data_IF_383881648547
#
_entry.id   IF_383881648547
#
_cell.length_a   1.000
_cell.length_b   1.000
_cell.length_c   1.000
_cell.angle_alpha   90.00
_cell.angle_beta   90.00
_cell.angle_gamma   90.00
#
_symmetry.space_group_name_H-M   'P 1'
#
loop_
_entity.id
_entity.type
_entity.pdbx_description
1 polymer ?
#
# COMPACT_ATOMS: atom_id res chain seq x y z
N UNK A 1 -19.01 -17.52 1.96
CA UNK A 1 -18.20 -16.28 2.04
C UNK A 1 -17.50 -16.20 1.17
N UNK A 2 -18.07 -14.71 0.50
CA UNK A 2 -17.61 -13.94 -0.78
C UNK A 2 -16.02 -13.48 -0.74
N UNK A 3 -15.28 -14.25 -1.16
CA UNK A 3 -13.75 -13.31 -1.53
C UNK A 3 -13.85 -12.22 -2.10
N UNK A 4 -14.83 -11.15 -2.78
CA UNK A 4 -14.68 -10.30 -2.94
C UNK A 4 -15.22 -9.11 -1.67
N UNK A 5 -16.01 -9.63 -0.62
CA UNK A 5 -15.89 -8.24 0.60
C UNK A 5 -15.02 -9.32 1.39
N UNK A 6 -14.02 -10.01 1.43
CA UNK A 6 -13.08 -10.27 2.38
C UNK A 6 -11.60 -9.18 2.46
N UNK A 7 -10.96 -8.54 3.32
CA UNK A 7 -10.12 -7.85 3.22
C UNK A 7 -8.88 -8.24 2.72
N UNK A 8 -7.61 -7.55 1.89
CA UNK A 8 -6.84 -7.97 1.27
C UNK A 8 -5.83 -8.43 2.09
N UNK A 9 -5.73 -8.22 3.58
CA UNK A 9 -4.53 -8.43 4.60
C UNK A 9 -5.03 -10.51 4.90
N UNK A 10 -6.61 -10.46 4.44
CA UNK A 10 -6.63 -12.19 5.13
C UNK A 10 -6.69 -12.80 3.51
N UNK A 11 -6.62 -12.28 2.27
CA UNK A 11 -7.39 -12.97 1.18
C UNK A 11 -5.23 -12.81 0.65
N UNK A 12 -4.54 -12.01 0.68
CA UNK A 12 -3.14 -11.66 -0.09
C UNK A 12 -2.48 -11.28 1.32
N UNK A 13 -2.25 -12.09 2.37
CA UNK A 13 -1.16 -11.47 3.69
C UNK A 13 0.18 -10.83 2.79
N UNK A 14 0.75 -11.06 1.88
CA UNK A 14 1.65 -10.63 1.01
C UNK A 14 2.18 -9.26 0.56
N UNK A 15 0.52 -9.36 -0.48
CA UNK A 15 0.73 -8.02 -1.12
C UNK A 15 -0.02 -6.86 -0.21
N UNK A 16 -0.69 -7.50 0.84
CA UNK A 16 -0.92 -6.45 2.28
C UNK A 16 0.38 -5.78 2.88
N UNK A 17 1.25 -6.77 2.96
CA UNK A 17 2.56 -6.29 3.62
C UNK A 17 3.16 -5.60 2.84
N UNK A 18 3.47 -5.88 1.63
CA UNK A 18 4.01 -4.73 0.70
C UNK A 18 3.41 -3.58 0.45
N UNK A 19 2.09 -3.06 0.37
CA UNK A 19 1.20 -1.94 0.47
C UNK A 19 1.78 -1.05 2.06
N UNK A 20 2.08 -1.69 2.71
CA UNK A 20 2.20 -1.28 4.50
C UNK A 20 3.42 -0.60 4.27
N UNK A 21 4.21 -1.53 3.52
CA UNK A 21 6.01 -0.83 3.18
C UNK A 21 6.31 0.19 2.28
N UNK A 22 5.29 0.36 1.31
CA UNK A 22 5.23 1.47 0.39
C UNK A 22 4.86 2.40 0.85
N UNK A 23 3.88 2.54 1.68
CA UNK A 23 2.75 3.32 2.40
C UNK A 23 4.40 4.00 3.44
N UNK A 24 4.57 3.27 4.21
CA UNK A 24 5.58 3.85 5.51
C UNK A 24 6.56 4.51 4.40
N UNK A 25 7.58 4.05 3.17
CA UNK A 25 8.45 4.38 2.44
C UNK A 25 7.62 5.82 2.21
N UNK A 26 6.97 6.01 1.26
CA UNK A 26 6.32 7.53 1.04
C UNK A 26 5.89 8.31 2.12
N UNK A 27 5.66 7.78 3.41
CA UNK A 27 5.62 8.43 4.55
C UNK A 27 6.77 9.43 5.30
N UNK A 28 8.07 7.86 5.38
CA UNK A 28 9.42 8.68 5.56
C UNK A 28 10.17 9.05 4.65
N UNK A 29 9.87 9.62 3.55
CA UNK A 29 10.72 9.86 2.34
C UNK A 29 10.44 10.96 2.02
N UNK A 30 11.48 12.73 1.94
CA UNK A 30 11.13 13.61 0.62
C UNK A 30 11.15 12.95 -0.26
N UNK A 31 9.65 13.11 -0.98
CA UNK A 31 9.85 12.68 -2.56
C UNK A 31 10.38 13.83 -2.99
N UNK A 32 11.03 14.06 -4.26
CA UNK A 32 11.82 15.07 -5.14
C UNK A 32 11.27 14.95 -6.13
N UNK A 33 10.74 13.38 -6.67
CA UNK A 33 10.40 13.64 -8.44
C UNK A 33 8.92 14.48 -8.57
N UNK A 34 9.52 15.24 -9.44
CA UNK A 34 8.66 16.45 -10.30
C UNK A 34 7.38 16.34 -10.36
N UNK A 35 7.06 14.64 -11.13
CA UNK A 35 5.73 14.37 -11.71
C UNK A 35 5.44 13.45 -10.71
N UNK A 36 5.44 13.00 -9.30
CA UNK A 36 4.95 12.82 -8.02
C UNK A 36 4.12 13.74 -7.88
N UNK A 37 2.77 12.95 -6.63
CA UNK A 37 2.73 13.94 -5.85
C UNK A 37 1.26 13.47 -5.09
N UNK A 38 0.84 13.54 -3.63
CA UNK A 38 0.34 13.22 -2.89
C UNK A 38 -1.13 13.61 -3.60
N UNK A 39 -2.12 12.92 -3.28
CA UNK A 39 -3.68 13.12 -3.91
C UNK A 39 -4.63 12.60 -2.57
#
# INVERSE_FOLDING_TARGET
>A
MSTFDAELSTVDPEVAAAVDAELRRQQSTLEMIASENFA
#
